data_IF_853309034766
#
_entry.id   IF_853309034766
#
_cell.length_a   1.000
_cell.length_b   1.000
_cell.length_c   1.000
_cell.angle_alpha   90.00
_cell.angle_beta   90.00
_cell.angle_gamma   90.00
#
_symmetry.space_group_name_H-M   'P 1'
#
loop_
_entity.id
_entity.type
_entity.pdbx_description
1 polymer ?
#
# COMPACT_ATOMS: atom_id res chain seq x y z
N UNK A 1 21.32 40.91 -10.98
CA UNK A 1 19.81 40.80 -10.67
C UNK A 1 18.82 39.68 -11.82
N UNK A 2 18.92 40.09 -12.80
CA UNK A 2 18.59 39.08 -13.61
C UNK A 2 18.59 37.58 -13.57
N UNK A 3 19.72 37.12 -13.67
CA UNK A 3 20.87 36.23 -13.22
C UNK A 3 20.30 35.01 -12.07
N UNK A 4 19.81 36.27 -10.90
CA UNK A 4 19.43 35.23 -9.92
C UNK A 4 18.07 35.56 -9.62
N UNK A 5 17.42 36.15 -10.58
CA UNK A 5 15.68 35.63 -10.68
C UNK A 5 15.81 34.71 -11.54
N UNK A 6 16.37 34.37 -12.48
CA UNK A 6 16.65 33.12 -13.27
C UNK A 6 16.89 31.76 -12.73
N UNK A 7 18.07 31.41 -12.15
CA UNK A 7 18.28 30.32 -11.12
C UNK A 7 17.21 30.42 -9.52
N UNK A 8 16.85 31.32 -9.26
CA UNK A 8 15.72 31.24 -8.29
C UNK A 8 14.58 30.57 -9.24
N UNK A 9 13.67 31.07 -10.66
CA UNK A 9 12.76 30.36 -10.44
C UNK A 9 13.05 29.00 -11.33
N UNK A 10 14.32 28.46 -11.60
CA UNK A 10 14.62 27.15 -12.10
C UNK A 10 14.84 26.19 -10.42
N UNK A 11 15.07 26.88 -9.90
CA UNK A 11 14.96 26.09 -8.41
C UNK A 11 13.32 25.76 -7.54
N UNK A 12 12.66 26.48 -8.15
CA UNK A 12 11.47 26.77 -7.67
C UNK A 12 10.53 25.33 -9.01
N UNK A 13 10.66 25.58 -10.19
CA UNK A 13 10.16 25.02 -10.78
C UNK A 13 10.91 23.58 -11.04
N UNK A 14 12.28 23.13 -10.10
CA UNK A 14 12.22 21.85 -10.06
C UNK A 14 12.03 21.46 -8.62
N UNK A 15 11.41 22.20 -7.97
CA UNK A 15 10.96 21.88 -6.46
C UNK A 15 10.07 21.30 -6.84
N UNK A 16 8.74 21.60 -7.61
CA UNK A 16 7.45 21.78 -7.96
C UNK A 16 6.96 19.94 -8.57
N UNK A 17 8.31 19.36 -9.63
CA UNK A 17 8.10 17.95 -10.21
C UNK A 17 8.22 17.00 -9.60
N UNK A 18 9.12 16.94 -7.66
CA UNK A 18 9.05 16.21 -6.81
C UNK A 18 7.34 15.95 -6.34
N UNK A 19 6.84 16.38 -6.32
CA UNK A 19 5.40 16.30 -5.73
C UNK A 19 4.64 15.34 -6.60
N UNK A 20 5.12 14.54 -7.41
CA UNK A 20 3.94 13.48 -7.89
C UNK A 20 4.43 11.93 -7.77
N UNK A 21 5.28 12.37 -6.66
CA UNK A 21 5.30 11.15 -5.54
C UNK A 21 4.20 10.89 -4.44
N UNK A 22 3.51 10.76 -5.03
CA UNK A 22 2.12 10.28 -4.59
C UNK A 22 2.35 8.71 -3.85
N UNK A 23 2.53 8.70 -2.90
CA UNK A 23 2.93 7.69 -1.74
C UNK A 23 1.68 6.42 -1.93
N UNK A 24 2.10 5.51 -2.78
CA UNK A 24 0.54 4.45 -3.45
C UNK A 24 0.94 3.47 -2.03
N UNK A 25 0.11 3.35 -1.33
CA UNK A 25 0.43 2.10 -0.45
C UNK A 25 -0.46 1.17 -1.61
N UNK A 26 0.33 -0.02 -1.80
CA UNK A 26 -0.58 -0.96 -2.62
C UNK A 26 -1.39 -1.29 -1.99
N UNK A 27 -3.05 -0.91 -2.20
CA UNK A 27 -3.94 -1.85 -2.53
C UNK A 27 -4.33 -2.68 -2.85
N UNK A 28 -4.76 -3.48 -1.84
CA UNK A 28 -5.27 -5.32 -2.77
C UNK A 28 -6.97 -5.04 -3.26
N UNK A 29 -6.52 -5.67 -4.41
CA UNK A 29 -7.79 -5.36 -4.85
C UNK A 29 -8.87 -6.40 -4.31
N UNK A 30 -9.98 -6.13 -4.49
CA UNK A 30 -11.24 -6.40 -3.52
C UNK A 30 -11.64 -7.85 -3.78
N UNK A 31 -11.71 -8.63 -3.08
CA UNK A 31 -11.95 -10.01 -2.82
C UNK A 31 -13.19 -10.54 -3.32
N UNK A 32 -12.88 -11.03 -4.60
CA UNK A 32 -14.52 -11.35 -5.28
C UNK A 32 -14.67 -13.02 -4.90
N UNK A 33 -15.96 -13.01 -4.81
CA UNK A 33 -16.74 -14.80 -5.05
C UNK A 33 -16.40 -15.46 -6.14
N UNK A 34 -16.26 -14.18 -7.27
CA UNK A 34 -15.93 -15.15 -8.79
C UNK A 34 -14.51 -15.58 -8.73
N UNK A 35 -13.22 -15.01 -7.89
CA UNK A 35 -11.91 -15.32 -7.85
C UNK A 35 -12.16 -16.86 -7.02
N UNK A 36 -12.83 -16.73 -5.53
CA UNK A 36 -13.16 -18.08 -5.20
C UNK A 36 -13.27 -19.43 -5.56
N UNK A 37 -14.37 -19.32 -6.99
CA UNK A 37 -14.91 -20.34 -7.33
C UNK A 37 -14.33 -21.05 -9.14
N UNK A 38 -13.33 -19.49 -9.53
CA UNK A 38 -12.36 -20.24 -10.02
C UNK A 38 -10.75 -20.85 -10.08
N UNK A 39 -10.66 -20.09 -8.65
CA UNK A 39 -9.21 -20.75 -7.87
C UNK A 39 -9.26 -22.34 -7.35
N UNK A 40 -7.85 -23.23 -7.75
CA UNK A 40 -7.57 -23.91 -7.30
C UNK A 40 -6.86 -23.79 -5.76
N UNK A 41 -6.92 -25.09 -4.95
CA UNK A 41 -6.86 -24.96 -3.90
C UNK A 41 -5.01 -24.66 -3.60
N UNK A 42 -4.61 -25.07 -4.59
CA UNK A 42 -3.00 -24.33 -4.76
C UNK A 42 -2.66 -22.99 -5.38
N UNK A 43 -3.73 -22.39 -6.16
CA UNK A 43 -4.15 -20.76 -6.70
C UNK A 43 -4.10 -19.84 -5.17
N UNK A 44 -5.02 -20.56 -4.18
CA UNK A 44 -5.52 -19.77 -3.10
C UNK A 44 -4.44 -19.71 -2.09
N UNK A 45 -3.32 -20.90 -1.85
CA UNK A 45 -2.19 -21.00 -0.92
C UNK A 45 -1.19 -20.13 -2.02
N UNK A 46 -1.17 -19.78 -2.60
CA UNK A 46 -0.35 -19.08 -3.85
C UNK A 46 -0.67 -17.79 -3.40
N UNK A 47 -1.92 -17.24 -3.78
CA UNK A 47 -2.52 -15.65 -3.59
C UNK A 47 -2.48 -15.31 -1.94
N UNK A 48 -2.60 -16.54 -1.02
CA UNK A 48 -2.35 -16.43 0.45
C UNK A 48 -0.74 -15.90 0.72
N UNK A 49 -0.33 -16.32 0.25
CA UNK A 49 1.63 -15.85 0.24
C UNK A 49 1.41 -14.72 -0.44
N UNK A 50 1.27 -14.15 -1.93
CA UNK A 50 1.02 -12.99 -1.97
C UNK A 50 0.02 -12.17 -1.45
N UNK A 51 -0.76 -12.32 -0.94
CA UNK A 51 -1.40 -11.36 0.20
C UNK A 51 -0.44 -10.98 1.22
N UNK A 52 -0.10 -11.97 2.19
CA UNK A 52 0.78 -11.49 3.47
C UNK A 52 2.41 -11.13 2.88
N UNK A 53 2.73 -11.40 1.48
CA UNK A 53 4.34 -10.09 1.08
C UNK A 53 3.56 -8.97 1.04
N UNK A 54 2.58 -8.94 0.38
CA UNK A 54 2.07 -7.23 0.08
C UNK A 54 1.80 -6.62 1.58
N UNK A 55 1.07 -7.36 2.06
CA UNK A 55 0.95 -7.19 4.42
C UNK A 55 2.22 -6.60 4.57
N UNK A 56 3.40 -7.40 4.76
CA UNK A 56 4.40 -6.95 4.86
C UNK A 56 5.37 -5.73 4.33
N UNK A 57 5.14 -5.65 3.00
CA UNK A 57 5.74 -4.65 2.38
C UNK A 57 4.87 -2.92 2.69
N UNK A 58 3.11 -3.03 2.87
CA UNK A 58 2.53 -2.24 3.95
C UNK A 58 3.26 -1.68 5.22
N UNK A 59 3.49 -2.89 5.64
CA UNK A 59 4.19 -2.89 7.17
C UNK A 59 5.79 -2.09 7.39
N UNK A 60 6.52 -2.18 6.06
CA UNK A 60 7.75 -1.88 5.99
C UNK A 60 7.42 -0.24 5.18
N UNK A 61 7.26 -0.23 4.69
CA UNK A 61 6.28 0.88 3.96
C UNK A 61 6.51 1.92 5.36
N UNK A 62 5.39 1.58 6.29
CA UNK A 62 5.20 2.41 7.16
C UNK A 62 5.93 2.53 8.19
N UNK A 63 6.93 1.41 8.24
CA UNK A 63 8.31 1.88 9.03
C UNK A 63 8.90 2.81 8.70
N UNK A 64 9.61 3.04 7.62
CA UNK A 64 9.91 4.04 6.80
C UNK A 64 9.41 5.05 6.88
N UNK A 65 8.39 5.11 7.18
CA UNK A 65 7.61 6.64 6.46
C UNK A 65 7.40 7.00 7.88
N UNK A 66 7.05 6.31 9.21
CA UNK A 66 7.11 7.13 10.47
C UNK A 66 8.85 7.94 11.14
N UNK A 67 9.76 6.89 10.65
CA UNK A 67 11.11 7.20 10.82
C UNK A 67 11.56 8.43 9.84
N UNK A 68 10.94 8.66 8.84
CA UNK A 68 10.86 9.28 7.96
C UNK A 68 10.37 10.87 8.37
N UNK A 69 8.89 10.79 8.94
CA UNK A 69 8.27 11.74 9.13
C UNK A 69 7.91 12.54 10.40
N UNK A 70 8.81 11.34 11.15
CA UNK A 70 8.38 12.17 12.86
C UNK A 70 9.69 13.26 12.98
N UNK A 71 10.48 13.56 12.25
CA UNK A 71 10.93 15.20 12.25
C UNK A 71 10.50 15.85 11.58
N UNK A 72 9.70 15.88 10.43
CA UNK A 72 8.73 16.81 9.82
C UNK A 72 7.04 17.86 10.12
N UNK A 73 6.20 17.01 10.35
CA UNK A 73 4.64 17.79 10.51
C UNK A 73 3.61 16.83 11.19
N UNK A 74 3.20 17.28 12.55
CA UNK A 74 2.16 16.95 12.85
C UNK A 74 0.52 16.54 12.42
N UNK A 75 0.62 17.22 11.11
CA UNK A 75 -0.65 17.13 10.40
C UNK A 75 -0.40 15.92 9.23
N UNK A 76 0.56 15.61 8.42
CA UNK A 76 0.96 15.02 7.53
C UNK A 76 1.39 13.24 7.99
N UNK A 77 1.30 13.35 9.52
CA UNK A 77 1.23 11.75 10.22
C UNK A 77 -0.33 11.28 10.10
N UNK A 78 -1.21 11.97 9.90
CA UNK A 78 -2.55 11.88 9.87
C UNK A 78 -3.37 10.70 9.15
N UNK A 79 -2.77 12.00 7.87
CA UNK A 79 -3.29 11.41 6.75
C UNK A 79 -2.22 10.13 6.13
N UNK A 80 -1.14 10.10 6.35
CA UNK A 80 -0.50 8.35 6.14
C UNK A 80 -0.99 7.74 7.04
N UNK A 81 -1.30 7.94 8.20
CA UNK A 81 -1.88 6.38 9.33
C UNK A 81 -3.42 6.17 8.71
N UNK A 82 -3.75 7.09 8.04
CA UNK A 82 -5.14 6.78 7.92
C UNK A 82 -5.04 5.91 6.42
N UNK A 83 -4.59 6.21 5.42
CA UNK A 83 -3.97 5.93 4.68
C UNK A 83 -3.33 4.26 4.28
N UNK A 84 -2.42 3.79 5.53
CA UNK A 84 -2.13 2.60 6.16
C UNK A 84 -3.35 1.72 6.93
N UNK A 85 -3.89 2.59 7.51
CA UNK A 85 -5.14 1.89 7.90
C UNK A 85 -6.23 1.59 7.04
N UNK A 86 -6.58 1.98 5.85
CA UNK A 86 -7.20 1.65 4.60
C UNK A 86 -6.47 0.96 4.00
N UNK A 87 -5.56 0.66 3.57
CA UNK A 87 -4.43 -0.45 3.15
C UNK A 87 -4.68 -1.77 3.96
N UNK A 88 -4.08 -1.58 5.20
CA UNK A 88 -3.92 -2.65 6.11
C UNK A 88 -5.34 -3.29 5.88
N UNK A 89 -6.95 -2.45 6.33
CA UNK A 89 -8.28 -3.52 6.09
C UNK A 89 -8.30 -3.93 4.78
N UNK A 90 -8.06 -3.23 3.46
CA UNK A 90 -8.34 -3.90 2.20
C UNK A 90 -7.76 -5.46 2.54
N UNK A 91 -6.44 -5.02 2.33
CA UNK A 91 -5.31 -6.99 2.75
C UNK A 91 -5.98 -7.60 3.43
N UNK A 92 -6.54 -6.81 4.73
CA UNK A 92 -6.94 -8.12 5.61
C UNK A 92 -8.05 -8.94 5.79
N UNK A 93 -9.40 -8.20 4.42
CA UNK A 93 -10.60 -8.25 4.10
C UNK A 93 -10.19 -9.55 2.96
N UNK A 94 -8.89 -9.13 2.38
CA UNK A 94 -8.70 -10.19 0.99
C UNK A 94 -8.37 -11.33 1.62
N UNK A 95 -7.25 -11.41 2.99
CA UNK A 95 -6.74 -12.82 3.52
C UNK A 95 -7.84 -13.14 3.86
N UNK A 96 -8.50 -12.30 4.69
CA UNK A 96 -10.50 -13.78 5.03
C UNK A 96 -10.89 -13.83 4.34
N UNK A 97 -11.22 -13.22 2.94
CA UNK A 97 -11.91 -14.32 2.10
C UNK A 97 -11.06 -15.29 1.19
N UNK A 98 -9.71 -15.12 1.02
CA UNK A 98 -8.90 -16.34 0.89
C UNK A 98 -9.31 -17.21 1.72
N UNK A 99 -9.19 -17.18 3.12
CA UNK A 99 -8.69 -18.33 3.96
C UNK A 99 -10.45 -18.83 3.78
N UNK A 100 -11.54 -18.25 3.93
CA UNK A 100 -12.97 -18.29 4.01
C UNK A 100 -13.44 -19.57 2.98
N UNK A 101 -12.49 -19.09 1.28
CA UNK A 101 -12.55 -19.79 0.25
C UNK A 101 -11.82 -21.42 0.60
N UNK A 102 -10.65 -21.27 0.93
CA UNK A 102 -9.96 -22.30 1.41
C UNK A 102 -10.37 -23.46 2.36
N UNK A 103 -11.34 -23.12 3.31
CA UNK A 103 -12.22 -23.91 4.44
C UNK A 103 -13.99 -24.11 3.77
N UNK A 104 -13.97 -23.46 2.82
CA UNK A 104 -15.14 -23.79 1.85
C UNK A 104 -14.97 -25.23 0.83
N UNK A 105 -13.77 -24.96 0.63
CA UNK A 105 -13.09 -26.19 -1.07
C UNK A 105 -12.34 -27.06 0.22
N UNK A 106 -11.82 -26.97 1.40
CA UNK A 106 -11.62 -27.90 2.02
C UNK A 106 -10.11 -28.28 1.79
N UNK A 107 -9.53 -27.41 1.69
CA UNK A 107 -7.90 -27.27 1.18
C UNK A 107 -7.47 -27.70 2.21
N UNK A 108 -6.14 -28.35 2.30
CA UNK A 108 -5.60 -29.14 2.92
C UNK A 108 -4.33 -27.51 3.28
N UNK A 109 -4.16 -27.08 4.45
CA UNK A 109 -3.39 -25.99 4.73
C UNK A 109 -1.75 -26.91 5.39
#
# INVERSE_FOLDING_TARGET
MKKIAIVAALVVAASVTSACATKRYPIATQWSSAEAEAMDCNDLRLELIRANQIQTQVAETADFDWRSVAGFLGDYGIGNAMAKSDADKAIRARIQGIQEAQRTKQCTV
#
